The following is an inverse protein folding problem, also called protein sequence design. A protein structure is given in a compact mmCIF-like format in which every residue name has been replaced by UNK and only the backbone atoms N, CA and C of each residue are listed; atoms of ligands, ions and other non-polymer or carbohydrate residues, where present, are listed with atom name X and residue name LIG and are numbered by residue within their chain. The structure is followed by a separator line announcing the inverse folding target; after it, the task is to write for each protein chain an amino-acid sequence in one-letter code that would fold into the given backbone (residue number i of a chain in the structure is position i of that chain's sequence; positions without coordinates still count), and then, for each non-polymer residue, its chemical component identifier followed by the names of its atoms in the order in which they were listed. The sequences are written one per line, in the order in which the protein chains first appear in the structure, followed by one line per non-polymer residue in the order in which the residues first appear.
data_IF_244106838971
#
_entry.id   IF_244106838971
#
_cell.length_a   1.000
_cell.length_b   1.000
_cell.length_c   1.000
_cell.angle_alpha   90.00
_cell.angle_beta   90.00
_cell.angle_gamma   90.00
#
_symmetry.space_group_name_H-M   'P 1'
#
loop_
_entity.id
_entity.type
_entity.pdbx_description
1 polymer ?
#
# COMPACT_ATOMS: atom_id res chain seq x y z
N UNK A 1 83.32 3.09 -22.07
CA UNK A 1 82.57 1.81 -22.93
C UNK A 1 81.69 1.89 -21.69
N UNK A 2 80.57 1.51 -21.91
CA UNK A 2 79.25 1.15 -21.16
C UNK A 2 78.56 1.27 -19.76
N UNK A 3 77.32 2.24 -19.81
CA UNK A 3 75.96 1.71 -19.32
C UNK A 3 75.67 0.32 -19.16
N UNK A 4 75.09 -0.28 -18.66
CA UNK A 4 73.49 0.65 -18.03
C UNK A 4 73.12 -0.13 -16.54
N UNK A 5 72.48 0.65 -15.22
CA UNK A 5 71.14 1.92 -15.89
C UNK A 5 70.12 1.38 -16.41
N UNK A 6 69.59 0.10 -16.24
CA UNK A 6 68.56 -0.40 -17.03
C UNK A 6 67.84 -1.65 -15.98
N UNK A 7 67.38 -0.93 -14.81
CA UNK A 7 66.15 -1.74 -14.58
C UNK A 7 65.53 -1.39 -13.13
N UNK A 8 66.12 -0.10 -12.41
CA UNK A 8 65.02 0.46 -11.68
C UNK A 8 63.97 1.49 -12.22
N UNK A 9 63.99 2.17 -13.80
CA UNK A 9 63.40 2.68 -14.30
C UNK A 9 62.26 2.44 -14.86
N UNK A 10 61.65 1.18 -14.58
CA UNK A 10 60.59 -0.02 -15.27
C UNK A 10 59.79 0.26 -14.47
N UNK A 11 59.96 -0.40 -12.69
CA UNK A 11 58.98 -0.75 -11.51
C UNK A 11 58.13 0.80 -11.43
N UNK A 12 58.74 2.07 -11.54
CA UNK A 12 58.10 3.38 -11.21
C UNK A 12 57.74 3.95 -12.22
N UNK A 13 57.32 2.95 -13.61
CA UNK A 13 56.42 3.48 -14.75
C UNK A 13 55.11 2.63 -14.91
N UNK A 14 55.16 1.34 -13.99
CA UNK A 14 53.90 0.48 -13.87
C UNK A 14 52.78 1.32 -12.82
N UNK A 15 53.16 1.99 -11.52
CA UNK A 15 53.00 2.49 -10.23
C UNK A 15 52.04 3.39 -10.35
N UNK A 16 52.01 4.32 -11.82
CA UNK A 16 51.77 5.39 -11.92
C UNK A 16 50.37 5.61 -12.89
N UNK A 17 50.24 4.38 -13.42
CA UNK A 17 48.78 4.10 -14.50
C UNK A 17 47.76 3.29 -13.68
N UNK A 18 48.01 2.45 -12.25
CA UNK A 18 47.17 1.99 -12.01
C UNK A 18 46.80 2.80 -10.43
N UNK A 19 46.94 3.45 -10.00
CA UNK A 19 46.83 4.19 -9.28
C UNK A 19 45.61 5.39 -8.62
N UNK A 20 44.88 5.29 -10.13
CA UNK A 20 44.31 6.44 -10.53
C UNK A 20 42.46 5.61 -9.98
N UNK A 21 42.93 4.63 -10.66
CA UNK A 21 40.99 3.91 -10.55
C UNK A 21 40.56 3.02 -9.82
N UNK A 22 41.84 2.53 -8.70
CA UNK A 22 41.47 1.86 -7.72
C UNK A 22 40.78 2.85 -6.67
N UNK A 23 41.62 3.89 -6.43
CA UNK A 23 40.85 4.55 -5.02
C UNK A 23 39.52 5.29 -5.16
N UNK A 24 39.33 5.75 -6.46
CA UNK A 24 37.69 6.15 -6.61
C UNK A 24 37.00 5.28 -6.74
N UNK A 25 36.74 4.04 -6.96
CA UNK A 25 36.31 2.68 -6.48
C UNK A 25 35.99 2.26 -5.10
N UNK A 26 37.51 2.74 -4.10
CA UNK A 26 37.45 2.19 -2.84
C UNK A 26 37.05 3.52 -1.67
N UNK A 27 37.01 4.25 -2.64
CA UNK A 27 36.77 5.65 -1.63
C UNK A 27 34.91 5.66 -1.97
N UNK A 28 34.18 5.02 -3.06
CA UNK A 28 32.85 5.03 -3.70
C UNK A 28 32.33 3.96 -2.60
N UNK A 29 32.72 2.86 -2.69
CA UNK A 29 32.29 1.27 -1.52
C UNK A 29 32.97 2.15 0.04
N UNK A 30 33.19 2.49 0.37
CA UNK A 30 33.58 3.46 1.46
C UNK A 30 32.22 3.79 1.52
N UNK A 31 32.23 5.25 1.50
CA UNK A 31 30.78 5.97 0.83
C UNK A 31 29.45 5.55 1.00
N UNK A 32 29.05 4.14 0.41
CA UNK A 32 28.32 3.37 -0.03
C UNK A 32 28.14 2.59 1.71
N UNK A 33 29.22 2.12 1.93
CA UNK A 33 29.05 1.61 3.46
C UNK A 33 29.04 2.32 4.42
N UNK A 34 29.32 3.41 4.56
CA UNK A 34 29.39 4.57 5.65
C UNK A 34 27.52 4.99 5.51
N UNK A 35 27.40 5.31 4.23
CA UNK A 35 25.96 5.50 4.10
C UNK A 35 25.03 4.30 4.56
N UNK A 36 25.33 3.25 4.22
CA UNK A 36 24.45 1.92 4.65
C UNK A 36 24.86 1.95 6.27
N UNK A 37 25.97 2.27 6.85
CA UNK A 37 25.72 2.03 8.50
C UNK A 37 25.17 3.54 8.94
N UNK A 38 24.49 4.31 8.31
CA UNK A 38 23.99 6.08 9.13
C UNK A 38 22.75 5.29 8.86
N UNK A 39 22.26 4.56 8.21
CA UNK A 39 20.75 3.80 8.14
C UNK A 39 20.38 2.89 8.92
N UNK A 40 22.10 2.10 9.45
CA UNK A 40 21.67 1.56 10.64
C UNK A 40 21.51 2.35 12.05
N UNK A 41 20.36 3.16 12.38
CA UNK A 41 19.91 3.85 13.63
C UNK A 41 20.32 2.34 14.79
N UNK A 42 21.15 2.90 15.55
CA UNK A 42 21.38 1.65 16.63
C UNK A 42 19.96 1.86 17.84
N UNK A 43 19.01 1.21 17.23
CA UNK A 43 18.18 0.68 17.80
C UNK A 43 18.83 -0.44 19.37
N UNK A 44 18.70 0.54 20.05
CA UNK A 44 19.14 0.02 21.59
C UNK A 44 18.82 -1.21 21.90
N UNK A 45 19.02 -2.00 21.18
CA UNK A 45 18.72 -3.25 21.95
C UNK A 45 18.86 -3.18 23.52
N UNK A 46 17.71 -3.13 24.42
CA UNK A 46 17.61 -3.26 25.56
C UNK A 46 17.57 -4.88 25.61
N UNK A 47 19.00 -5.43 25.69
CA UNK A 47 18.91 -6.47 26.51
C UNK A 47 19.13 -6.74 27.97
N UNK A 48 17.59 -6.70 28.62
CA UNK A 48 17.24 -6.95 29.49
C UNK A 48 15.75 -6.74 30.07
N UNK A 49 15.11 -7.60 28.96
CA UNK A 49 13.86 -8.11 29.80
C UNK A 49 13.79 -9.65 28.99
N UNK A 50 14.42 -10.26 29.92
CA UNK A 50 13.88 -11.45 30.77
C UNK A 50 13.04 -11.52 31.66
N UNK A 51 11.72 -11.95 31.72
CA UNK A 51 11.33 -12.69 32.74
C UNK A 51 10.00 -12.21 32.67
N UNK A 52 8.95 -12.15 31.06
CA UNK A 52 7.75 -12.26 31.86
C UNK A 52 7.20 -12.89 30.50
N UNK A 53 7.19 -14.29 30.01
CA UNK A 53 6.13 -14.53 29.04
C UNK A 53 4.79 -13.82 29.18
N UNK A 54 4.26 -13.55 30.08
CA UNK A 54 2.72 -13.67 30.26
C UNK A 54 2.09 -12.03 29.86
N UNK A 55 3.30 -10.92 29.24
CA UNK A 55 2.79 -9.65 28.56
C UNK A 55 3.70 -9.54 27.17
N UNK A 56 3.62 -11.04 27.00
CA UNK A 56 4.59 -10.96 25.40
C UNK A 56 3.15 -11.05 24.35
N UNK A 57 2.92 -10.44 23.44
CA UNK A 57 1.50 -10.98 22.80
C UNK A 57 2.63 -12.13 21.76
N UNK A 58 1.34 -12.92 21.35
CA UNK A 58 1.78 -14.11 20.79
C UNK A 58 2.58 -13.44 19.09
N UNK A 59 2.73 -12.64 18.98
CA UNK A 59 3.75 -12.08 18.30
C UNK A 59 4.81 -11.84 18.37
N UNK A 60 5.03 -11.41 19.60
CA UNK A 60 6.55 -10.52 19.89
C UNK A 60 7.26 -12.40 20.79
N UNK A 61 6.01 -13.09 20.83
CA UNK A 61 6.72 -14.81 20.95
C UNK A 61 7.50 -15.46 19.60
N UNK A 62 6.54 -15.10 18.77
CA UNK A 62 6.93 -15.25 17.09
C UNK A 62 8.45 -14.90 16.81
N UNK A 63 8.30 -13.70 16.96
CA UNK A 63 9.38 -13.01 16.54
C UNK A 63 10.73 -13.54 17.15
N UNK A 64 10.14 -13.25 18.34
CA UNK A 64 11.35 -13.79 19.76
C UNK A 64 11.89 -15.55 19.45
N UNK A 65 11.31 -16.22 18.83
CA UNK A 65 11.05 -17.13 17.91
C UNK A 65 12.32 -17.69 17.36
N UNK A 66 11.70 -16.76 16.29
CA UNK A 66 12.67 -16.59 15.27
C UNK A 66 13.88 -16.09 14.63
N UNK A 67 13.78 -14.36 15.77
CA UNK A 67 15.33 -13.99 15.90
C UNK A 67 16.52 -14.97 16.08
N UNK A 68 16.65 -16.11 16.22
CA UNK A 68 17.91 -16.71 16.76
C UNK A 68 17.80 -17.64 15.72
N UNK A 69 16.77 -17.68 14.35
CA UNK A 69 17.12 -18.52 13.49
C UNK A 69 16.67 -17.86 12.15
N UNK A 70 17.12 -16.60 12.05
CA UNK A 70 17.23 -16.12 10.41
C UNK A 70 17.57 -16.76 9.90
N UNK A 71 16.88 -16.82 8.28
CA UNK A 71 17.96 -17.50 7.48
C UNK A 71 18.77 -17.02 6.39
N UNK A 72 19.72 -17.77 5.99
CA UNK A 72 21.08 -17.08 4.95
C UNK A 72 20.01 -16.46 4.08
N UNK A 73 20.82 -15.28 4.11
CA UNK A 73 19.81 -14.30 2.54
C UNK A 73 19.30 -14.80 1.62
N UNK A 74 19.62 -15.77 0.98
CA UNK A 74 18.84 -16.47 -0.22
C UNK A 74 18.18 -17.09 -0.35
N UNK A 75 18.04 -18.05 1.17
CA UNK A 75 16.60 -18.56 1.78
C UNK A 75 16.01 -18.34 2.54
N UNK A 76 16.15 -17.08 2.70
CA UNK A 76 15.70 -15.53 3.25
C UNK A 76 14.48 -15.19 2.17
N UNK A 77 15.23 -14.94 1.33
CA UNK A 77 14.37 -14.27 -0.30
C UNK A 77 13.79 -15.02 -0.69
N UNK A 78 14.48 -16.67 -0.96
CA UNK A 78 13.01 -17.94 -1.16
C UNK A 78 12.04 -17.70 -0.79
N UNK A 79 12.14 -17.77 0.75
CA UNK A 79 10.79 -17.75 2.25
C UNK A 79 9.82 -16.58 1.85
N UNK A 80 10.82 -15.62 1.34
CA UNK A 80 9.65 -14.13 1.43
C UNK A 80 8.95 -14.26 -0.20
N UNK A 81 9.65 -15.03 -1.43
CA UNK A 81 9.06 -15.00 -2.12
C UNK A 81 8.03 -16.06 -2.77
N UNK A 82 8.24 -17.18 -1.71
CA UNK A 82 6.79 -17.84 -1.55
C UNK A 82 5.89 -17.02 -0.72
N UNK A 83 6.62 -16.43 0.03
CA UNK A 83 4.99 -16.08 0.93
C UNK A 83 4.40 -14.77 0.27
N UNK A 84 5.07 -14.09 -0.49
CA UNK A 84 4.55 -13.01 -1.33
C UNK A 84 3.86 -13.49 -2.20
N UNK A 85 3.98 -14.88 -2.87
CA UNK A 85 3.03 -15.36 -4.10
C UNK A 85 1.76 -16.37 -3.59
N UNK A 86 1.73 -16.74 -2.00
CA UNK A 86 0.45 -17.21 -1.63
C UNK A 86 -0.32 -15.49 -1.08
N UNK A 87 0.11 -14.70 -0.71
CA UNK A 87 -0.26 -13.22 -0.48
C UNK A 87 -0.84 -12.64 -1.43
N UNK A 88 0.03 -12.31 -2.57
CA UNK A 88 -0.66 -12.26 -4.11
C UNK A 88 -2.02 -12.78 -4.77
N UNK A 89 -1.70 -13.89 -4.26
CA UNK A 89 -2.82 -15.02 -4.94
C UNK A 89 -4.25 -14.75 -4.01
N UNK A 90 -3.92 -14.77 -2.85
CA UNK A 90 -5.05 -14.43 -1.58
C UNK A 90 -5.92 -12.98 -2.15
N UNK A 91 -5.40 -11.89 -2.47
CA UNK A 91 -5.32 -11.13 -2.68
C UNK A 91 -6.31 -10.69 -4.02
N UNK A 92 -5.81 -11.63 -5.17
CA UNK A 92 -6.53 -11.84 -6.34
C UNK A 92 -8.02 -12.15 -6.04
N UNK A 93 -7.85 -13.25 -5.28
CA UNK A 93 -9.34 -14.17 -4.81
C UNK A 93 -10.11 -13.39 -4.15
N UNK A 94 -9.43 -11.88 -3.72
CA UNK A 94 -10.21 -11.39 -2.78
C UNK A 94 -10.78 -10.26 -3.28
N UNK A 95 -10.13 -9.90 -4.52
CA UNK A 95 -10.52 -8.91 -5.36
C UNK A 95 -11.64 -9.51 -6.54
N UNK A 96 -11.59 -10.26 -6.85
CA UNK A 96 -12.46 -11.12 -7.26
C UNK A 96 -13.88 -11.89 -6.79
N UNK A 97 -13.77 -11.85 -5.43
CA UNK A 97 -14.72 -12.52 -4.84
C UNK A 97 -15.66 -11.04 -4.37
N UNK A 98 -15.11 -10.11 -4.14
CA UNK A 98 -15.51 -8.39 -3.84
C UNK A 98 -16.30 -8.32 -5.33
N UNK A 99 -15.94 -8.16 -6.56
CA UNK A 99 -16.61 -7.81 -7.37
C UNK A 99 -17.40 -8.54 -7.88
N UNK A 100 -17.23 -10.18 -7.83
CA UNK A 100 -18.58 -10.93 -7.57
C UNK A 100 -19.83 -10.66 -6.64
N UNK A 101 -19.42 -10.19 -5.88
CA UNK A 101 -19.87 -9.98 -4.48
C UNK A 101 -21.18 -8.63 -5.17
N UNK A 102 -20.32 -7.28 -5.52
CA UNK A 102 -21.26 -6.51 -6.09
C UNK A 102 -21.87 -6.69 -7.36
N UNK A 103 -21.53 -7.23 -8.56
CA UNK A 103 -22.35 -8.14 -9.38
C UNK A 103 -23.40 -8.57 -8.89
N UNK A 104 -23.63 -9.29 -8.15
CA UNK A 104 -24.83 -10.36 -7.62
C UNK A 104 -25.46 -9.20 -6.82
N UNK A 105 -25.36 -8.39 -6.20
CA UNK A 105 -26.08 -6.88 -5.73
C UNK A 105 -26.74 -6.21 -6.81
N UNK A 106 -25.65 -6.11 -7.84
CA UNK A 106 -26.28 -5.35 -8.72
C UNK A 106 -27.50 -5.70 -9.48
N UNK A 107 -27.70 -7.32 -9.58
CA UNK A 107 -28.95 -7.84 -10.22
C UNK A 107 -29.95 -8.55 -8.98
N UNK A 108 -29.19 -8.36 -7.38
CA UNK A 108 -30.58 -8.68 -6.36
C UNK A 108 -31.19 -7.36 -5.93
N UNK A 109 -30.73 -5.89 -5.95
CA UNK A 109 -31.59 -4.95 -5.69
C UNK A 109 -32.03 -4.21 -6.81
N UNK A 110 -33.72 -3.53 -6.69
CA UNK A 110 -34.34 -3.00 -7.62
C UNK A 110 -33.64 -1.81 -7.93
N UNK A 111 -33.70 -1.06 -9.13
CA UNK A 111 -33.02 -0.02 -9.57
C UNK A 111 -33.54 1.31 -9.15
N UNK A 112 -34.69 0.91 -8.43
CA UNK A 112 -35.77 2.81 -7.83
C UNK A 112 -34.89 2.82 -7.13
N UNK A 113 -33.91 2.97 -6.36
CA UNK A 113 -32.83 3.37 -5.58
C UNK A 113 -31.69 4.09 -6.61
N UNK A 114 -31.50 3.69 -7.59
CA UNK A 114 -30.37 4.24 -8.23
C UNK A 114 -30.77 4.83 -9.53
N UNK A 115 -32.09 5.47 -9.49
CA UNK A 115 -32.26 6.75 -10.64
C UNK A 115 -31.75 7.65 -9.89
N UNK A 116 -31.37 9.17 -10.77
CA UNK A 116 -30.82 10.15 -10.72
C UNK A 116 -32.37 10.29 -9.84
N UNK A 117 -31.33 11.07 -8.35
CA UNK A 117 -32.08 12.01 -7.60
C UNK A 117 -32.98 13.00 -8.35
N UNK A 118 -33.87 13.12 -8.32
CA UNK A 118 -34.52 14.65 -9.05
C UNK A 118 -33.58 16.12 -8.76
N UNK A 119 -32.56 15.73 -9.05
CA UNK A 119 -31.76 16.74 -10.17
C UNK A 119 -31.80 17.80 -11.11
N UNK A 120 -32.10 19.00 -11.08
CA UNK A 120 -32.65 19.60 -12.36
C UNK A 120 -31.69 18.93 -13.22
N UNK A 121 -32.27 19.17 -14.60
CA UNK A 121 -31.57 18.85 -15.62
C UNK A 121 -30.32 19.35 -16.13
N UNK A 122 -30.39 20.66 -15.25
CA UNK A 122 -29.24 21.95 -15.31
C UNK A 122 -28.30 21.63 -14.61
N UNK A 123 -28.21 20.77 -13.57
CA UNK A 123 -27.66 19.86 -12.61
C UNK A 123 -26.27 19.62 -12.96
N UNK A 124 -25.05 20.33 -12.71
CA UNK A 124 -23.69 19.02 -12.93
C UNK A 124 -23.29 18.36 -11.90
N UNK A 125 -23.98 18.55 -11.02
CA UNK A 125 -23.74 17.34 -10.13
C UNK A 125 -25.18 16.75 -9.95
N UNK A 126 -24.81 15.19 -9.91
CA UNK A 126 -25.85 13.82 -10.19
C UNK A 126 -25.96 13.35 -9.22
N UNK A 127 -24.94 12.68 -8.72
CA UNK A 127 -25.15 12.10 -7.69
C UNK A 127 -24.03 12.56 -6.25
N UNK A 128 -24.44 12.41 -4.99
CA UNK A 128 -23.27 12.69 -4.23
C UNK A 128 -23.18 11.83 -2.93
N UNK A 129 -22.12 11.11 -2.43
CA UNK A 129 -21.82 10.22 -1.91
C UNK A 129 -20.80 10.80 -0.28
N UNK A 130 -21.63 10.76 1.21
CA UNK A 130 -20.82 11.09 2.30
C UNK A 130 -20.66 9.82 2.78
N UNK A 131 -21.36 8.88 2.17
CA UNK A 131 -21.21 7.51 2.71
C UNK A 131 -21.27 6.51 1.95
N UNK A 132 -21.37 5.31 2.19
CA UNK A 132 -21.70 4.02 1.29
C UNK A 132 -22.59 3.23 1.77
N UNK A 133 -23.63 2.69 1.23
CA UNK A 133 -24.58 1.98 1.61
C UNK A 133 -23.91 0.27 2.02
N UNK A 134 -23.28 0.44 0.77
CA UNK A 134 -22.71 -1.17 0.65
C UNK A 134 -21.20 -0.99 0.91
N UNK A 135 -20.23 -2.19 2.10
CA UNK A 135 -18.91 -2.26 2.68
C UNK A 135 -18.64 -3.18 2.47
N UNK A 136 -17.42 -3.66 2.24
CA UNK A 136 -17.02 -4.79 2.15
C UNK A 136 -15.25 -4.79 2.70
N UNK A 137 -14.80 -6.07 2.84
CA UNK A 137 -13.52 -6.15 3.45
C UNK A 137 -12.51 -7.25 3.20
N UNK A 138 -11.53 -7.17 2.96
CA UNK A 138 -10.52 -8.21 2.75
C UNK A 138 -8.81 -8.05 3.17
N UNK A 139 -8.18 -8.94 3.98
CA UNK A 139 -6.92 -9.16 4.42
C UNK A 139 -6.48 -10.41 4.11
N UNK A 140 -4.85 -10.40 3.75
CA UNK A 140 -4.22 -11.91 4.23
C UNK A 140 -2.94 -11.65 3.74
N UNK A 141 -1.73 -12.54 3.89
CA UNK A 141 -0.69 -12.67 4.02
C UNK A 141 -0.11 -14.01 4.49
N UNK A 142 1.12 -13.85 4.27
CA UNK A 142 1.96 -14.93 4.48
C UNK A 142 3.25 -14.70 5.55
N UNK A 143 3.84 -15.78 6.22
CA UNK A 143 5.35 -15.44 6.64
C UNK A 143 4.82 -14.46 8.47
N UNK A 144 5.97 -13.73 9.03
CA UNK A 144 5.77 -12.99 10.14
C UNK A 144 4.98 -11.60 10.14
N UNK A 145 4.05 -11.10 10.32
CA UNK A 145 3.24 -9.61 9.70
C UNK A 145 1.84 -9.97 10.35
N UNK A 146 1.40 -8.71 9.85
CA UNK A 146 -0.10 -8.63 10.29
C UNK A 146 -0.67 -7.93 9.33
N UNK A 147 -2.38 -8.05 8.85
CA UNK A 147 -3.13 -6.74 8.75
C UNK A 147 -4.72 -7.00 8.65
N UNK A 148 -5.13 -5.94 8.48
CA UNK A 148 -6.21 -5.78 8.78
C UNK A 148 -7.49 -4.81 8.37
N UNK A 149 -8.54 -4.89 7.85
CA UNK A 149 -9.38 -3.56 7.31
C UNK A 149 -10.56 -3.85 7.83
N UNK A 150 -11.28 -2.60 8.42
CA UNK A 150 -12.77 -2.57 8.55
C UNK A 150 -13.22 -1.20 8.56
N UNK A 151 -14.47 -0.86 9.01
CA UNK A 151 -15.48 0.13 8.69
C UNK A 151 -15.97 0.26 10.17
N UNK A 152 -15.27 1.14 11.41
CA UNK A 152 -15.75 1.21 12.40
C UNK A 152 -16.68 2.02 12.25
N UNK A 153 -17.41 2.86 11.35
CA UNK A 153 -18.51 3.45 10.76
C UNK A 153 -18.31 4.19 9.45
N UNK A 154 -19.57 5.07 9.25
CA UNK A 154 -20.43 5.55 7.89
C UNK A 154 -18.95 5.94 6.89
N UNK A 155 -17.93 6.62 7.15
CA UNK A 155 -17.01 7.32 6.46
C UNK A 155 -15.14 6.82 7.31
N UNK A 156 -15.44 6.16 8.24
CA UNK A 156 -13.63 6.27 9.04
C UNK A 156 -13.73 4.81 8.27
N UNK A 157 -12.46 4.43 8.13
CA UNK A 157 -11.91 3.08 7.52
C UNK A 157 -10.69 3.34 8.71
N UNK A 158 -10.65 1.65 8.89
CA UNK A 158 -9.43 1.49 9.67
C UNK A 158 -8.40 0.30 8.35
N UNK A 159 -7.32 0.42 8.08
CA UNK A 159 -6.29 -0.50 6.97
C UNK A 159 -5.24 -0.43 7.59
N UNK A 160 -4.71 -1.22 7.66
CA UNK A 160 -3.23 -1.64 7.99
C UNK A 160 -2.65 -2.63 7.69
N UNK A 161 -1.70 -2.84 7.51
CA UNK A 161 -0.46 -4.01 6.74
C UNK A 161 1.02 -3.70 7.10
N UNK A 162 1.42 -4.71 7.95
CA UNK A 162 2.83 -5.02 9.22
C UNK A 162 3.69 -6.65 8.35
N UNK A 163 4.72 -6.16 7.76
CA UNK A 163 5.35 -7.28 7.66
C UNK A 163 6.88 -7.45 8.21
N UNK A 164 7.37 -8.25 9.10
CA UNK A 164 8.69 -8.37 9.26
C UNK A 164 9.45 -9.69 8.98
N UNK A 165 9.79 -10.61 9.42
CA UNK A 165 11.02 -11.38 8.64
C UNK A 165 9.94 -12.38 7.60
N UNK A 166 10.35 -12.30 6.85
CA UNK A 166 10.31 -13.02 5.56
C UNK A 166 8.47 -12.83 5.09
N UNK A 167 7.86 -11.97 5.60
CA UNK A 167 6.61 -11.35 5.51
C UNK A 167 6.36 -10.69 4.16
N UNK A 168 4.76 -11.02 3.86
CA UNK A 168 4.30 -10.36 2.68
C UNK A 168 2.72 -10.23 3.24
N UNK A 169 2.25 -8.90 3.39
CA UNK A 169 1.05 -8.64 4.32
C UNK A 169 0.15 -7.77 3.03
N UNK A 170 -1.50 -8.07 2.81
CA UNK A 170 -1.95 -6.58 2.18
C UNK A 170 -3.64 -6.74 3.30
N UNK A 171 -4.12 -5.68 3.07
CA UNK A 171 -5.56 -5.24 3.68
C UNK A 171 -6.39 -4.02 2.58
N UNK A 172 -7.34 -4.67 1.79
CA UNK A 172 -8.38 -4.21 1.49
C UNK A 172 -10.04 -3.57 2.25
N UNK A 173 -10.34 -2.07 1.93
CA UNK A 173 -11.67 -2.20 2.19
C UNK A 173 -12.62 -1.12 1.18
N UNK A 174 -13.61 -1.64 0.61
CA UNK A 174 -14.60 -1.19 -0.26
C UNK A 174 -15.60 0.03 0.34
N UNK A 175 -15.71 0.82 -0.09
CA UNK A 175 -17.30 1.36 -0.04
C UNK A 175 -17.99 1.38 -1.42
N UNK A 176 -19.21 1.09 -1.69
CA UNK A 176 -19.69 1.20 -2.96
C UNK A 176 -21.08 1.63 -3.09
N UNK A 177 -21.88 1.80 -4.26
CA UNK A 177 -22.78 2.33 -4.38
C UNK A 177 -23.09 1.84 -5.77
N UNK A 178 -24.24 1.97 -6.56
CA UNK A 178 -24.90 2.21 -7.79
C UNK A 178 -25.50 3.70 -8.63
N UNK A 179 -25.38 3.50 -9.45
CA UNK A 179 -25.98 4.53 -10.74
C UNK A 179 -25.68 3.99 -11.77
N UNK A 180 -27.39 4.84 -12.27
CA UNK A 180 -27.36 4.64 -14.17
C UNK A 180 -27.29 5.82 -14.17
N UNK A 181 -26.35 5.93 -15.49
CA UNK A 181 -26.31 7.40 -16.42
C UNK A 181 -27.21 7.48 -17.51
N UNK A 182 -28.06 8.55 -17.62
CA UNK A 182 -29.64 8.92 -18.69
C UNK A 182 -28.60 9.36 -19.49
N UNK A 183 -27.23 9.99 -19.72
CA UNK A 183 -26.66 10.02 -21.39
C UNK A 183 -25.32 9.41 -21.22
N UNK A 184 -25.18 9.09 -22.58
CA UNK A 184 -23.69 8.12 -22.72
C UNK A 184 -22.58 9.97 -22.68
N UNK A 185 -21.63 9.54 -22.16
CA UNK A 185 -20.44 10.81 -22.19
C UNK A 185 -19.47 10.57 -20.95
N UNK A 186 -18.96 11.60 -20.63
CA UNK A 186 -17.49 11.76 -19.71
C UNK A 186 -18.33 12.18 -18.32
N UNK A 187 -17.82 11.64 -17.44
CA UNK A 187 -18.12 12.18 -15.86
C UNK A 187 -17.29 12.15 -15.18
N UNK A 188 -17.19 12.85 -14.33
CA UNK A 188 -16.02 13.81 -13.45
C UNK A 188 -16.41 13.05 -12.25
N UNK A 189 -15.59 12.50 -11.22
CA UNK A 189 -15.47 11.78 -9.90
C UNK A 189 -14.64 12.45 -9.20
N UNK A 190 -15.26 13.08 -8.29
CA UNK A 190 -14.56 14.25 -7.36
C UNK A 190 -14.18 13.45 -5.97
N UNK A 191 -13.51 13.25 -5.53
CA UNK A 191 -12.99 12.09 -4.01
C UNK A 191 -12.82 13.09 -3.03
N UNK A 192 -12.83 13.19 -1.75
CA UNK A 192 -12.32 14.25 -0.80
C UNK A 192 -12.35 12.92 0.49
N UNK A 193 -11.10 13.12 0.91
CA UNK A 193 -10.80 12.30 1.89
C UNK A 193 -10.06 12.47 2.75
N UNK A 194 -9.60 12.29 4.34
CA UNK A 194 -8.36 12.33 5.31
C UNK A 194 -7.58 11.40 5.38
N UNK A 195 -6.48 11.59 5.29
CA UNK A 195 -5.66 10.19 6.07
C UNK A 195 -4.72 10.53 7.27
N UNK A 196 -4.88 9.79 8.10
CA UNK A 196 -4.04 9.81 9.39
C UNK A 196 -3.17 8.79 9.42
N UNK A 197 -2.00 8.45 9.25
CA UNK A 197 -1.41 7.17 9.74
C UNK A 197 0.18 7.59 9.28
N UNK A 198 0.72 6.23 8.87
CA UNK A 198 2.20 6.12 8.64
C UNK A 198 2.86 4.79 7.86
N UNK A 199 3.62 5.49 6.62
CA UNK A 199 3.97 4.64 5.86
C UNK A 199 5.51 4.18 6.26
N UNK A 200 6.21 3.31 6.57
CA UNK A 200 7.79 2.38 6.44
C UNK A 200 8.08 2.29 4.94
N UNK A 201 9.34 2.21 4.39
CA UNK A 201 10.03 2.35 3.23
C UNK A 201 9.66 0.94 3.06
N UNK A 202 9.14 0.29 2.07
CA UNK A 202 9.22 -1.15 1.39
C UNK A 202 7.55 -1.28 1.80
N UNK A 203 6.62 -0.39 2.40
CA UNK A 203 5.11 -0.45 2.80
C UNK A 203 4.49 0.28 1.08
N UNK A 204 3.18 0.37 1.13
CA UNK A 204 2.56 1.24 0.56
C UNK A 204 0.84 1.28 0.80
N UNK A 205 0.00 2.37 0.59
CA UNK A 205 -1.30 2.73 0.80
C UNK A 205 -1.27 2.97 -0.75
N UNK A 206 -2.41 2.64 -1.30
CA UNK A 206 -3.28 2.62 -2.54
C UNK A 206 -4.68 3.31 -2.30
N UNK A 207 -5.30 4.75 -2.70
CA UNK A 207 -6.56 4.73 -2.60
C UNK A 207 -6.95 5.09 -4.23
N UNK A 208 -7.87 4.27 -4.28
CA UNK A 208 -8.34 3.96 -6.10
C UNK A 208 -10.28 4.28 -5.83
N UNK A 209 -10.46 4.86 -7.08
CA UNK A 209 -12.03 4.88 -7.31
C UNK A 209 -12.08 3.66 -8.80
N UNK A 210 -13.29 2.70 -8.06
CA UNK A 210 -13.07 1.88 -9.37
C UNK A 210 -15.03 2.37 -9.64
N UNK A 211 -14.49 1.67 -11.17
CA UNK A 211 -15.94 2.02 -11.58
C UNK A 211 -16.16 0.86 -12.09
N UNK A 212 -17.03 -0.27 -11.97
CA UNK A 212 -17.65 -1.35 -12.83
C UNK A 212 -19.00 -1.39 -12.90
N UNK A 213 -19.15 -1.84 -14.63
CA UNK A 213 -20.53 -2.14 -15.44
C UNK A 213 -20.42 -3.45 -15.37
N UNK A 214 -21.85 -3.19 -14.54
CA UNK A 214 -22.41 -4.43 -13.74
C UNK A 214 -22.83 -5.05 -14.94
N UNK A 215 -23.11 -4.55 -16.10
CA UNK A 215 -23.90 -5.60 -17.41
C UNK A 215 -22.80 -6.57 -17.84
N UNK A 216 -21.74 -5.80 -17.86
CA UNK A 216 -20.85 -6.82 -18.38
C UNK A 216 -19.24 -7.40 -17.59
N UNK A 217 -19.22 -6.80 -16.51
CA UNK A 217 -18.21 -6.58 -15.16
C UNK A 217 -16.65 -6.27 -15.68
N UNK A 218 -16.64 -5.27 -16.33
CA UNK A 218 -15.62 -4.73 -16.86
C UNK A 218 -15.47 -3.46 -15.87
N UNK A 219 -13.85 -3.58 -15.45
CA UNK A 219 -13.73 -2.37 -14.53
C UNK A 219 -12.70 -1.60 -14.89
N UNK A 220 -12.59 -0.17 -14.76
CA UNK A 220 -11.76 0.82 -14.62
C UNK A 220 -11.67 1.28 -13.13
N UNK A 221 -9.94 1.31 -12.98
CA UNK A 221 -9.47 1.87 -11.89
C UNK A 221 -8.58 2.83 -11.89
N UNK A 222 -8.82 4.16 -10.96
CA UNK A 222 -7.94 4.91 -11.01
C UNK A 222 -7.38 5.44 -9.32
N UNK A 223 -6.10 5.29 -9.42
CA UNK A 223 -5.72 5.49 -8.39
C UNK A 223 -5.34 7.18 -7.70
N UNK A 224 -6.32 7.42 -6.96
CA UNK A 224 -6.23 9.02 -6.37
C UNK A 224 -5.27 9.20 -5.24
N UNK A 225 -4.56 8.15 -4.72
CA UNK A 225 -3.18 9.06 -4.18
C UNK A 225 -2.58 7.62 -3.71
N UNK A 226 -1.18 7.50 -4.09
CA UNK A 226 -0.57 6.54 -3.67
C UNK A 226 0.73 7.61 -3.27
N UNK A 227 1.02 7.72 -1.91
CA UNK A 227 2.02 8.95 -1.73
C UNK A 227 3.09 8.06 -1.23
N UNK A 228 4.48 8.39 -1.21
CA UNK A 228 5.78 7.77 -0.43
C UNK A 228 5.36 7.77 0.84
N UNK A 229 6.97 6.89 1.82
CA UNK A 229 7.01 6.60 2.79
C UNK A 229 6.81 8.30 3.98
N UNK A 230 6.23 7.94 4.98
CA UNK A 230 6.24 9.34 5.83
C UNK A 230 5.22 9.03 6.59
N UNK A 231 4.88 10.08 7.74
CA UNK A 231 3.95 10.18 8.77
C UNK A 231 2.93 11.05 7.87
N UNK A 232 1.50 10.70 7.96
CA UNK A 232 0.50 11.57 7.46
C UNK A 232 -0.09 11.84 9.13
N UNK A 233 -0.52 13.69 9.23
CA UNK A 233 -1.53 13.79 9.85
C UNK A 233 -2.39 14.58 9.29
N UNK A 234 -3.50 14.02 9.53
CA UNK A 234 -4.76 14.20 9.44
C UNK A 234 -4.91 15.35 7.34
N UNK A 235 -4.06 14.31 6.42
CA UNK A 235 -4.01 15.09 5.75
C UNK A 235 -4.95 15.03 4.66
N UNK A 236 -5.47 16.10 4.11
CA UNK A 236 -6.61 16.35 3.30
C UNK A 236 -6.45 15.83 1.52
N UNK A 237 -6.89 14.83 0.97
CA UNK A 237 -6.68 14.97 -0.23
C UNK A 237 -7.96 14.99 -0.83
N UNK A 238 -7.57 15.60 -2.19
CA UNK A 238 -9.10 15.90 -3.06
C UNK A 238 -8.58 15.41 -4.34
N UNK A 239 -9.08 14.98 -5.03
CA UNK A 239 -8.67 13.98 -6.59
C UNK A 239 -10.26 14.07 -7.48
N UNK A 240 -10.11 14.25 -8.87
CA UNK A 240 -10.69 14.56 -9.62
C UNK A 240 -10.27 13.70 -11.14
N UNK A 241 -11.59 12.38 -11.17
CA UNK A 241 -11.45 11.36 -12.13
C UNK A 241 -12.39 11.50 -13.33
N UNK A 242 -11.92 10.79 -14.41
CA UNK A 242 -12.66 10.91 -15.28
C UNK A 242 -12.99 9.30 -16.04
N UNK A 243 -14.34 9.14 -16.57
CA UNK A 243 -15.07 7.86 -16.65
C UNK A 243 -16.10 7.91 -17.85
N UNK A 244 -15.62 7.35 -19.00
CA UNK A 244 -16.52 7.33 -19.77
C UNK A 244 -18.17 6.64 -19.54
N UNK A 245 -18.97 6.73 -19.81
CA UNK A 245 -19.99 5.79 -19.25
C UNK A 245 -21.39 5.88 -20.15
N UNK A 246 -21.95 4.62 -20.88
CA UNK A 246 -22.65 4.47 -21.41
C UNK A 246 -23.92 4.58 -20.66
N UNK A 247 -25.23 5.53 -21.50
CA UNK A 247 -26.65 5.53 -21.09
C UNK A 247 -27.17 4.27 -20.59
N UNK A 248 -27.77 4.12 -19.89
CA UNK A 248 -28.83 2.82 -19.19
C UNK A 248 -28.21 1.76 -18.87
N UNK A 249 -26.96 1.72 -18.46
CA UNK A 249 -25.71 0.41 -18.33
C UNK A 249 -25.72 1.07 -16.03
N UNK A 250 -25.73 0.05 -16.03
CA UNK A 250 -25.83 0.23 -14.10
C UNK A 250 -24.20 -0.16 -13.76
N UNK A 251 -23.89 0.99 -13.30
CA UNK A 251 -22.43 1.07 -12.96
C UNK A 251 -22.39 1.01 -11.65
N UNK A 252 -21.35 0.24 -10.91
CA UNK A 252 -21.49 0.33 -9.38
C UNK A 252 -19.35 1.23 -9.36
N UNK A 253 -19.88 2.27 -8.16
CA UNK A 253 -19.20 3.22 -7.98
C UNK A 253 -17.86 3.00 -6.92
N UNK A 254 -16.99 2.81 -6.74
CA UNK A 254 -16.49 2.29 -5.39
C UNK A 254 -15.20 3.13 -5.11
N UNK A 255 -14.91 3.46 -3.89
CA UNK A 255 -13.84 3.59 -2.98
C UNK A 255 -12.96 2.61 -2.41
N UNK A 256 -11.83 2.75 -2.94
CA UNK A 256 -11.04 1.54 -2.42
C UNK A 256 -9.71 2.32 -1.88
N UNK A 257 -9.41 1.67 -0.15
CA UNK A 257 -8.06 2.01 0.29
C UNK A 257 -7.02 0.48 0.31
N UNK A 258 -6.30 0.28 0.22
CA UNK A 258 -5.21 -0.40 0.09
C UNK A 258 -3.85 -0.53 0.49
N UNK A 259 -3.34 -1.13 1.73
CA UNK A 259 -2.27 -1.04 2.21
C UNK A 259 -1.54 -2.73 1.87
N UNK A 260 -0.45 -2.28 1.68
CA UNK A 260 0.38 -3.52 1.23
C UNK A 260 2.04 -3.25 2.19
N UNK A 261 2.66 -4.54 2.69
CA UNK A 261 3.71 -4.25 3.93
C UNK A 261 4.75 -5.70 3.02
N UNK A 262 5.81 -5.92 2.84
CA UNK A 262 6.67 -6.95 2.15
C UNK A 262 8.20 -6.44 3.36
N UNK A 263 8.58 -7.69 3.59
CA UNK A 263 9.90 -7.61 4.16
C UNK A 263 10.87 -8.76 4.42
N UNK A 264 11.83 -9.14 3.71
CA UNK A 264 12.61 -9.76 4.18
C UNK A 264 13.38 -10.24 5.63
N UNK A 265 14.30 -9.08 5.78
CA UNK A 265 14.79 -9.21 6.93
C UNK A 265 14.02 -8.08 8.12
N UNK A 266 13.60 -6.84 7.66
CA UNK A 266 13.36 -5.90 8.39
C UNK A 266 11.96 -5.40 8.21
N UNK A 267 11.41 -5.42 9.62
CA UNK A 267 10.08 -4.71 9.63
C UNK A 267 9.59 -3.33 8.44
N UNK A 268 8.57 -3.76 7.81
CA UNK A 268 7.88 -2.62 7.05
C UNK A 268 6.52 -2.15 7.79
N UNK A 269 5.82 -1.13 7.68
CA UNK A 269 4.32 -1.32 7.72
C UNK A 269 3.63 -0.29 6.68
N UNK A 270 2.29 -0.38 6.31
CA UNK A 270 1.24 1.34 6.13
C UNK A 270 0.29 0.41 7.21
N UNK A 271 0.32 1.57 8.25
CA UNK A 271 -0.40 1.48 8.97
C UNK A 271 -1.19 2.95 9.15
N UNK A 272 -2.57 2.86 9.04
CA UNK A 272 -3.67 3.11 9.43
C UNK A 272 -5.02 2.65 10.33
N UNK A 273 -4.51 1.93 11.24
CA UNK A 273 -5.32 1.33 12.09
C UNK A 273 -4.91 1.37 12.96
N UNK A 274 -3.64 1.39 14.01
CA UNK A 274 -3.09 1.55 15.29
C UNK A 274 -4.25 2.85 15.95
N UNK A 275 -3.74 2.85 17.01
CA UNK A 275 -3.99 4.03 17.88
C UNK A 275 -2.22 4.50 18.91
N UNK A 276 -2.15 5.84 18.38
CA UNK A 276 -0.98 6.44 18.41
C UNK A 276 -0.69 6.67 20.39
N UNK A 277 0.61 7.37 21.07
CA UNK A 277 0.65 6.96 22.40
C UNK A 277 -0.22 8.24 23.26
N UNK A 278 -0.40 9.00 22.15
CA UNK A 278 -1.37 10.26 22.82
C UNK A 278 -2.48 9.66 22.46
N UNK A 279 -3.06 8.27 21.94
CA UNK A 279 -4.60 8.28 21.76
C UNK A 279 -4.94 8.61 20.66
N UNK A 280 -4.57 8.86 19.19
CA UNK A 280 -4.74 9.59 18.23
C UNK A 280 -5.09 8.27 17.09
N UNK A 281 -6.35 8.23 17.17
CA UNK A 281 -6.88 7.18 16.08
C UNK A 281 -6.38 7.05 14.35
N UNK A 282 -5.16 5.92 14.08
CA UNK A 282 -4.93 6.27 12.46
C UNK A 282 -6.12 5.88 11.93
N UNK A 283 -6.28 6.32 10.28
CA UNK A 283 -7.39 6.22 9.66
C UNK A 283 -7.57 6.67 8.47
N UNK A 284 -8.60 6.13 7.51
CA UNK A 284 -8.78 7.25 6.53
C UNK A 284 -10.10 7.79 6.75
N UNK A 285 -10.57 8.78 6.69
CA UNK A 285 -11.65 9.01 6.56
C UNK A 285 -12.59 9.82 5.34
N UNK A 286 -13.07 8.67 4.96
CA UNK A 286 -13.80 9.27 3.38
C UNK A 286 -14.78 10.39 3.65
N UNK A 287 -14.94 11.42 3.14
CA UNK A 287 -15.47 12.51 3.37
C UNK A 287 -16.47 12.81 2.58
N UNK A 288 -16.79 12.12 0.91
CA UNK A 288 -17.51 12.54 0.35
C UNK A 288 -17.01 11.85 -1.17
N UNK A 289 -17.72 11.89 -1.90
CA UNK A 289 -17.79 11.37 -3.90
C UNK A 289 -18.83 12.09 -4.21
N UNK A 290 -18.76 13.09 -5.36
CA UNK A 290 -19.91 13.11 -6.20
C UNK A 290 -19.23 13.03 -7.48
N UNK A 291 -20.48 12.70 -8.14
CA UNK A 291 -20.39 12.32 -9.63
C UNK A 291 -21.04 13.46 -10.44
N UNK A 292 -20.42 13.81 -11.34
CA UNK A 292 -20.47 15.22 -12.18
C UNK A 292 -20.74 14.84 -14.41
N UNK A 293 -21.92 15.50 -14.37
CA UNK A 293 -21.57 15.40 -15.76
C UNK A 293 -20.80 16.99 -16.37
N UNK A 294 -19.89 16.47 -17.63
CA UNK A 294 -19.02 17.56 -18.26
C UNK A 294 -20.36 18.26 -19.10
#
# INVERSE_FOLDING_TARGET
MHKPFRLLNKYRRLQNLEGGRSHKKSISILVVVCLLLSLAVPVAYSHNVSSSRDNLSPWDILLQNNADNVLPLDEGIKEFNKNKAIADQQKAEAEDKALQEILQRAKAFPISSDAPGTVSPAATQIKYWTWFPYRSQSKGGSGVGWSNAYWPSIGTIYNGSRAEIYGSFWAKAWGYDYYIPSTTGNYSIITDFNVTGSIWSGSSLAVRVKVADTTNGQTITRTIFNPTSGYFDNQRVTSTEQFYLYAGHRYSFMFETETNAGAVVSATMADFYSKEFDGTQRKIVFNSMGLYRN
#
